data_IF_521238858083
#
_entry.id   IF_521238858083
#
_cell.length_a   1.000
_cell.length_b   1.000
_cell.length_c   1.000
_cell.angle_alpha   90.00
_cell.angle_beta   90.00
_cell.angle_gamma   90.00
#
_symmetry.space_group_name_H-M   'P 1'
#
loop_
_entity.id
_entity.type
_entity.pdbx_description
1 polymer ?
#
# COMPACT_ATOMS: atom_id res chain seq x y z
N UNK A 1 -4.34 2.37 -10.88
CA UNK A 1 -4.08 1.06 -11.70
C UNK A 1 -4.58 0.11 -10.95
N UNK A 2 -3.65 -0.10 -9.32
CA UNK A 2 -4.76 -1.86 -8.58
C UNK A 2 -6.22 -1.79 -8.73
N UNK A 3 -6.90 -0.34 -8.01
CA UNK A 3 -8.31 -0.26 -7.80
C UNK A 3 -9.27 -0.71 -9.11
N UNK A 4 -8.57 -0.04 -10.56
CA UNK A 4 -9.32 -0.37 -11.77
C UNK A 4 -9.14 -1.69 -11.88
N UNK A 5 -7.61 -2.52 -11.79
CA UNK A 5 -7.82 -3.99 -11.53
C UNK A 5 -9.05 -4.69 -10.99
N UNK A 6 -8.97 -4.44 -9.79
CA UNK A 6 -10.17 -5.00 -8.87
C UNK A 6 -11.30 -4.52 -9.44
N UNK A 7 -12.00 -3.55 -9.71
CA UNK A 7 -13.43 -2.97 -10.04
C UNK A 7 -13.79 -3.53 -11.79
N UNK A 8 -12.60 -3.71 -12.44
CA UNK A 8 -12.69 -4.44 -14.09
C UNK A 8 -13.27 -5.93 -13.66
N UNK A 9 -12.50 -6.77 -12.41
CA UNK A 9 -12.52 -8.09 -11.90
C UNK A 9 -13.83 -8.58 -11.82
N UNK A 10 -14.58 -7.51 -10.52
CA UNK A 10 -15.24 -7.30 -9.60
C UNK A 10 -17.17 -7.10 -10.18
N UNK A 11 -16.64 -6.03 -11.11
CA UNK A 11 -17.81 -6.03 -12.00
C UNK A 11 -17.91 -6.82 -13.11
N UNK A 12 -17.59 -8.32 -13.16
CA UNK A 12 -18.44 -8.87 -13.77
C UNK A 12 -18.64 -10.24 -12.89
N UNK A 13 -19.09 -10.04 -12.00
CA UNK A 13 -19.68 -11.21 -10.50
C UNK A 13 -21.15 -10.92 -10.69
N UNK A 14 -21.71 -11.92 -10.17
CA UNK A 14 -23.19 -12.11 -10.93
C UNK A 14 -23.75 -10.24 -10.32
N UNK A 15 -23.03 -10.10 -8.77
CA UNK A 15 -24.32 -8.97 -8.16
C UNK A 15 -23.41 -8.30 -8.65
N UNK A 16 -22.84 -8.00 -10.06
CA UNK A 16 -22.61 -6.63 -10.83
C UNK A 16 -23.57 -6.16 -11.85
N UNK A 17 -24.16 -7.47 -12.39
CA UNK A 17 -24.55 -7.57 -13.78
C UNK A 17 -25.89 -6.80 -13.90
N UNK A 18 -26.40 -6.41 -13.11
CA UNK A 18 -27.73 -5.30 -13.39
C UNK A 18 -27.12 -3.72 -13.00
N UNK A 19 -26.22 -3.85 -12.20
CA UNK A 19 -26.07 -2.40 -12.10
C UNK A 19 -25.47 -1.64 -13.31
N UNK A 20 -26.03 -0.46 -13.09
CA UNK A 20 -25.56 0.55 -14.17
C UNK A 20 -23.86 1.07 -14.07
N UNK A 21 -23.38 1.82 -14.96
CA UNK A 21 -22.14 2.41 -14.54
C UNK A 21 -22.07 3.36 -13.36
N UNK A 22 -23.16 4.06 -12.88
CA UNK A 22 -23.20 4.94 -11.87
C UNK A 22 -22.38 3.59 -10.60
N UNK A 23 -23.57 2.60 -10.19
CA UNK A 23 -23.66 1.76 -9.50
C UNK A 23 -22.36 1.27 -8.81
N UNK A 24 -21.68 0.73 -10.32
CA UNK A 24 -20.40 0.11 -10.15
C UNK A 24 -19.95 0.77 -9.59
N UNK A 25 -20.03 2.03 -9.86
CA UNK A 25 -18.44 2.93 -9.36
C UNK A 25 -18.84 3.40 -7.88
N UNK A 26 -19.86 3.36 -7.37
CA UNK A 26 -20.35 3.86 -5.91
C UNK A 26 -20.05 2.77 -4.88
N UNK A 27 -19.94 1.27 -5.53
CA UNK A 27 -19.78 0.01 -4.89
C UNK A 27 -17.97 -0.70 -4.75
N UNK A 28 -17.60 0.35 -5.68
CA UNK A 28 -16.17 0.20 -5.91
C UNK A 28 -15.64 1.38 -4.59
N UNK A 29 -15.70 2.58 -4.68
CA UNK A 29 -15.85 3.54 -3.77
C UNK A 29 -16.28 3.29 -2.07
N UNK A 30 -17.02 2.03 -1.93
CA UNK A 30 -17.26 1.54 -0.79
C UNK A 30 -16.68 -0.13 -0.22
N UNK A 31 -15.91 -0.59 -1.61
CA UNK A 31 -15.42 -1.76 -1.33
C UNK A 31 -14.07 -1.88 -0.01
N UNK A 32 -13.81 -2.94 0.23
CA UNK A 32 -12.69 -3.34 1.29
C UNK A 32 -11.49 -2.91 1.11
N UNK A 33 -11.17 -2.69 -0.33
CA UNK A 33 -9.57 -2.42 -0.80
C UNK A 33 -9.54 -0.86 -0.89
N UNK A 34 -10.41 -0.05 -1.11
CA UNK A 34 -10.93 2.21 -0.74
C UNK A 34 -10.70 2.15 0.67
N UNK A 35 -11.29 1.11 1.57
CA UNK A 35 -11.26 0.99 3.37
C UNK A 35 -9.65 0.78 3.61
N UNK A 36 -9.57 0.06 3.13
CA UNK A 36 -7.82 -0.37 3.48
C UNK A 36 -6.87 0.35 2.97
N UNK A 37 -6.37 0.98 1.97
CA UNK A 37 -6.22 1.94 1.18
C UNK A 37 -5.74 3.45 2.54
N UNK A 38 -7.22 3.81 2.47
CA UNK A 38 -7.20 4.79 3.30
C UNK A 38 -6.84 4.68 4.87
N UNK A 39 -7.09 3.44 5.72
CA UNK A 39 -6.27 3.38 7.05
C UNK A 39 -4.81 2.97 6.79
N UNK A 40 -3.92 2.49 5.61
CA UNK A 40 -2.73 2.42 5.39
C UNK A 40 -2.34 4.06 5.17
N UNK A 41 -2.90 4.83 4.76
CA UNK A 41 -2.70 6.47 4.25
C UNK A 41 -2.80 7.25 5.71
N UNK A 42 -3.64 6.67 6.34
CA UNK A 42 -3.31 7.34 8.22
C UNK A 42 -2.96 6.96 8.64
N UNK A 43 -2.43 5.65 8.45
CA UNK A 43 -1.30 4.34 9.47
C UNK A 43 -0.01 5.42 9.10
N UNK A 44 0.26 5.49 8.15
CA UNK A 44 1.23 5.25 7.45
C UNK A 44 1.89 7.37 7.75
N UNK A 45 0.69 8.33 7.57
CA UNK A 45 1.09 9.27 8.51
C UNK A 45 1.00 9.43 9.79
N UNK A 46 0.89 8.62 10.62
CA UNK A 46 0.94 8.11 11.45
C UNK A 46 2.67 7.98 12.07
N UNK A 47 2.83 6.57 11.58
CA UNK A 47 4.34 6.11 11.67
C UNK A 47 5.10 7.35 11.31
N UNK A 48 4.63 8.08 10.02
CA UNK A 48 6.00 9.07 9.89
C UNK A 48 5.77 9.84 10.87
N UNK A 49 4.80 10.33 11.81
CA UNK A 49 5.16 11.19 12.85
C UNK A 49 5.88 10.49 14.21
N UNK A 50 5.43 9.36 14.27
CA UNK A 50 6.58 8.82 15.49
C UNK A 50 7.78 8.45 15.03
N UNK A 51 8.34 7.96 13.63
CA UNK A 51 9.56 8.16 12.72
C UNK A 51 10.28 9.65 13.08
N UNK A 52 9.49 10.68 13.16
CA UNK A 52 10.38 11.93 13.14
C UNK A 52 10.79 12.33 14.28
N UNK A 53 9.80 12.38 15.34
CA UNK A 53 9.87 11.98 16.70
C UNK A 53 11.04 11.81 17.34
N UNK A 54 11.02 9.77 17.12
CA UNK A 54 11.72 9.24 17.49
C UNK A 54 13.89 9.60 16.84
N UNK A 55 13.27 10.01 15.45
CA UNK A 55 14.84 10.06 14.84
C UNK A 55 15.69 11.57 15.48
N UNK A 56 14.89 12.58 16.04
CA UNK A 56 15.28 13.64 16.77
C UNK A 56 15.32 13.19 18.36
N UNK A 57 15.42 12.24 18.42
CA UNK A 57 15.31 12.13 20.03
C UNK A 57 16.66 10.69 20.23
N UNK A 58 16.47 9.85 19.35
CA UNK A 58 17.31 9.21 19.22
C UNK A 58 18.49 9.01 18.00
N UNK A 59 19.03 10.55 17.63
CA UNK A 59 19.94 10.71 16.93
C UNK A 59 21.34 10.05 16.45
N UNK A 60 22.12 9.14 17.46
CA UNK A 60 23.04 8.49 17.54
C UNK A 60 22.50 7.27 17.29
N UNK A 61 21.66 6.44 17.22
CA UNK A 61 21.16 5.05 17.17
C UNK A 61 20.72 5.55 15.56
N UNK A 62 20.47 6.72 14.82
CA UNK A 62 20.14 7.03 13.35
C UNK A 62 21.05 6.24 12.69
N UNK A 63 22.17 7.76 13.48
CA UNK A 63 23.23 7.99 12.70
C UNK A 63 24.34 6.23 12.38
N UNK A 64 24.61 5.85 13.19
CA UNK A 64 25.15 4.25 13.70
C UNK A 64 24.47 3.21 12.68
N UNK A 65 22.75 3.54 12.30
CA UNK A 65 22.43 2.60 11.44
C UNK A 65 22.20 3.34 10.12
N UNK A 66 22.59 4.60 10.03
CA UNK A 66 22.88 4.74 8.57
C UNK A 66 24.44 4.19 8.27
N UNK A 67 25.42 4.46 8.82
CA UNK A 67 26.58 3.90 8.66
C UNK A 67 27.09 2.72 8.23
N UNK A 68 26.34 1.57 9.56
CA UNK A 68 26.04 0.32 9.16
C UNK A 68 25.62 0.27 7.44
N UNK A 69 24.50 0.62 7.32
CA UNK A 69 23.83 0.48 6.16
C UNK A 69 24.43 0.88 5.02
N UNK A 70 25.29 1.82 5.20
CA UNK A 70 26.67 2.26 4.04
C UNK A 70 27.54 1.70 3.88
N UNK A 71 28.07 0.99 4.64
CA UNK A 71 29.27 -0.47 4.74
C UNK A 71 28.65 -1.77 4.25
N UNK A 72 27.61 -2.17 5.12
CA UNK A 72 26.78 -3.31 4.82
C UNK A 72 25.96 -3.48 3.54
N UNK A 73 24.68 -2.39 3.29
CA UNK A 73 23.59 -3.24 2.65
C UNK A 73 24.26 -2.09 1.14
N UNK A 74 24.04 -3.18 -0.15
CA UNK A 74 24.34 -2.41 -1.57
C UNK A 74 22.87 -1.91 -2.54
N UNK A 75 22.10 -1.93 -1.31
CA UNK A 75 20.77 -1.22 -1.64
C UNK A 75 20.84 -0.21 -0.89
N UNK A 76 21.43 0.59 0.04
CA UNK A 76 21.36 1.62 0.65
C UNK A 76 21.64 3.12 -0.12
N UNK A 77 23.22 2.68 -0.98
CA UNK A 77 23.52 3.62 -2.06
C UNK A 77 23.86 3.05 -3.47
N UNK A 78 23.86 4.19 -4.24
CA UNK A 78 24.27 3.90 -5.37
C UNK A 78 23.62 3.17 -6.30
N UNK A 79 23.93 3.06 -7.40
CA UNK A 79 22.65 2.59 -8.77
C UNK A 79 21.68 1.83 -8.39
N UNK A 80 21.28 1.35 -7.66
CA UNK A 80 20.11 -0.19 -7.11
C UNK A 80 19.59 0.75 -5.59
N UNK A 81 20.11 1.97 -5.41
CA UNK A 81 19.74 2.54 -4.14
C UNK A 81 18.43 2.21 -3.68
N UNK A 82 17.03 2.17 -5.07
CA UNK A 82 15.84 2.33 -5.04
C UNK A 82 15.23 1.08 -4.93
N UNK A 83 16.24 0.15 -5.33
CA UNK A 83 15.47 -1.48 -5.50
C UNK A 83 15.06 -2.02 -4.02
N UNK A 84 15.43 -1.74 -3.12
CA UNK A 84 14.80 -2.16 -1.76
C UNK A 84 13.31 -1.69 -1.25
N UNK A 85 12.91 -0.80 -2.12
CA UNK A 85 12.11 0.00 -2.24
C UNK A 85 10.95 -0.40 -2.58
N UNK A 86 11.30 -1.19 -3.40
CA UNK A 86 10.55 -1.83 -4.65
C UNK A 86 9.62 -3.17 -3.64
N UNK A 87 10.03 -3.62 -2.71
CA UNK A 87 9.29 -5.03 -1.31
C UNK A 87 8.13 -4.34 -1.27
N UNK A 88 8.63 -3.17 -0.40
CA UNK A 88 7.39 -2.88 0.65
C UNK A 88 6.12 -2.41 -0.12
N UNK A 89 6.35 -1.28 -1.50
CA UNK A 89 5.56 -0.60 -2.19
C UNK A 89 4.85 -2.13 -2.63
N UNK A 90 5.48 -2.79 -3.19
CA UNK A 90 5.14 -4.14 -3.89
C UNK A 90 4.13 -5.09 -3.46
N UNK A 91 4.49 -5.58 -2.12
CA UNK A 91 3.73 -5.95 -0.79
C UNK A 91 2.75 -5.10 -0.55
N UNK A 92 1.81 -3.87 -0.45
CA UNK A 92 0.90 -3.19 -0.45
C UNK A 92 0.19 -3.11 -1.62
N UNK A 93 0.79 -3.24 -2.87
CA UNK A 93 -0.12 -3.31 -3.90
C UNK A 93 -0.87 -4.80 -4.00
N UNK A 94 0.16 -5.89 -3.59
CA UNK A 94 -0.61 -7.38 -3.71
C UNK A 94 -1.44 -7.23 -2.45
N UNK A 95 -1.41 -6.73 -1.13
CA UNK A 95 -2.48 -6.94 -0.14
C UNK A 95 -3.60 -6.08 -0.49
N UNK A 96 -3.35 -4.56 -0.98
CA UNK A 96 -4.80 -3.73 -1.74
C UNK A 96 -5.48 -4.43 -2.82
N UNK A 97 -4.82 -5.47 -3.29
CA UNK A 97 -5.33 -5.85 -4.75
C UNK A 97 -6.10 -6.96 -4.15
N UNK A 98 -5.54 -8.39 -3.26
CA UNK A 98 -6.25 -9.45 -2.35
C UNK A 98 -7.18 -8.93 -1.82
N UNK A 99 -6.99 -8.12 -0.59
CA UNK A 99 -8.49 -7.41 0.07
C UNK A 99 -9.86 -6.58 -0.91
N UNK A 100 -9.72 -6.48 -1.80
CA UNK A 100 -10.20 -5.43 -2.91
C UNK A 100 -11.21 -6.93 -4.11
N UNK A 101 -10.34 -7.91 -4.09
CA UNK A 101 -11.23 -9.26 -4.14
C UNK A 101 -12.54 -9.50 -4.17
N UNK A 102 -13.69 -8.81 -4.16
CA UNK A 102 -14.50 -9.99 -3.74
C UNK A 102 -14.81 -11.27 -4.22
N UNK A 103 -15.56 -12.19 -3.86
CA UNK A 103 -15.86 -13.56 -4.08
C UNK A 103 -17.43 -13.03 -4.74
N UNK A 104 -18.08 -13.82 -5.49
CA UNK A 104 -19.21 -14.22 -6.02
C UNK A 104 -20.67 -14.62 -4.52
N UNK A 105 -21.37 -13.67 -4.32
CA UNK A 105 -22.17 -14.07 -3.48
C UNK A 105 -23.25 -15.23 -3.96
N UNK A 106 -23.68 -16.46 -3.10
CA UNK A 106 -24.14 -17.12 -3.42
C UNK A 106 -25.58 -16.41 -3.61
#
# INVERSE_FOLDING_TARGET
MVRWLADRRNNRLPQYEKLNAEERQAAGDRSSGTLLASGYIAGGALAGIIIAITAGVLTDFDSSMAKWAEASNPFFAGPNANLLTLIPYGLIIALLYWVAREKAKR
#
